data_IF_224145218292
#
_entry.id   IF_224145218292
#
_cell.length_a   1.000
_cell.length_b   1.000
_cell.length_c   1.000
_cell.angle_alpha   90.00
_cell.angle_beta   90.00
_cell.angle_gamma   90.00
#
_symmetry.space_group_name_H-M   'P 1'
#
loop_
_entity.id
_entity.type
_entity.pdbx_description
1 polymer ?
#
# COMPACT_ATOMS: atom_id res chain seq x y z
N UNK A 1 14.99 -29.86 -76.50
CA UNK A 1 14.06 -30.81 -75.34
C UNK A 1 13.83 -30.17 -74.45
N UNK A 2 13.06 -30.20 -73.76
CA UNK A 2 12.49 -28.74 -73.01
C UNK A 2 13.12 -29.46 -71.02
N UNK A 3 13.71 -28.78 -70.44
CA UNK A 3 13.61 -28.97 -69.58
C UNK A 3 13.47 -27.19 -68.24
N UNK A 4 12.25 -27.20 -67.80
CA UNK A 4 12.20 -25.97 -66.76
C UNK A 4 12.45 -26.73 -65.81
N UNK A 5 12.85 -25.85 -65.01
CA UNK A 5 12.77 -25.74 -63.17
C UNK A 5 12.94 -24.69 -62.61
N UNK A 6 12.73 -23.36 -62.50
CA UNK A 6 13.35 -22.71 -60.91
C UNK A 6 12.21 -23.57 -60.15
N UNK A 7 12.81 -23.44 -58.57
CA UNK A 7 12.14 -23.64 -57.53
C UNK A 7 13.10 -23.24 -56.48
N UNK A 8 13.04 -22.34 -56.00
CA UNK A 8 13.52 -21.69 -54.35
C UNK A 8 12.98 -22.84 -53.32
N UNK A 9 13.62 -23.13 -52.51
CA UNK A 9 13.29 -23.92 -51.00
C UNK A 9 14.42 -23.74 -49.97
N UNK A 10 14.55 -22.13 -49.56
CA UNK A 10 15.28 -21.66 -48.62
C UNK A 10 14.84 -22.15 -47.18
N UNK A 11 15.13 -22.99 -46.47
CA UNK A 11 14.83 -23.63 -45.12
C UNK A 11 15.71 -22.47 -43.99
N UNK A 12 14.32 -21.56 -43.69
CA UNK A 12 14.75 -21.06 -42.17
C UNK A 12 14.09 -21.99 -41.47
N UNK A 13 15.15 -22.16 -40.71
CA UNK A 13 14.99 -22.83 -39.30
C UNK A 13 14.58 -21.61 -37.90
N UNK A 14 13.38 -21.59 -37.84
CA UNK A 14 13.79 -20.53 -36.76
C UNK A 14 13.65 -21.25 -35.41
N UNK A 15 14.90 -20.85 -34.62
CA UNK A 15 14.97 -21.25 -33.72
C UNK A 15 14.27 -20.57 -32.47
N UNK A 16 12.92 -21.24 -32.13
CA UNK A 16 11.83 -20.48 -31.21
C UNK A 16 12.91 -20.43 -29.90
N UNK A 17 13.88 -19.59 -29.23
CA UNK A 17 14.23 -19.48 -27.91
C UNK A 17 13.23 -19.12 -26.97
N UNK A 18 12.07 -20.15 -26.98
CA UNK A 18 11.47 -19.85 -25.57
C UNK A 18 12.07 -19.41 -24.43
N UNK A 19 12.31 -18.41 -24.37
CA UNK A 19 12.50 -17.72 -22.83
C UNK A 19 11.60 -18.05 -22.44
N UNK A 20 11.71 -18.93 -21.67
CA UNK A 20 11.14 -19.70 -19.67
C UNK A 20 10.45 -18.34 -19.08
N UNK A 21 9.93 -17.09 -18.96
CA UNK A 21 9.13 -16.29 -18.51
C UNK A 21 9.07 -17.17 -17.10
N UNK A 22 9.95 -16.34 -15.73
CA UNK A 22 9.75 -16.78 -14.70
C UNK A 22 8.56 -16.33 -14.36
N UNK A 23 7.69 -17.38 -14.16
CA UNK A 23 6.13 -16.47 -13.98
C UNK A 23 6.41 -16.09 -12.30
N UNK A 24 6.44 -14.48 -12.29
CA UNK A 24 6.15 -14.05 -11.34
C UNK A 24 5.15 -14.30 -10.66
N UNK A 25 4.85 -15.38 -9.92
CA UNK A 25 3.67 -15.77 -9.12
C UNK A 25 4.26 -14.51 -7.47
N UNK A 26 3.86 -13.04 -7.55
CA UNK A 26 3.45 -12.20 -6.96
C UNK A 26 2.97 -12.85 -5.62
N UNK A 27 3.91 -13.85 -4.73
CA UNK A 27 3.59 -13.72 -3.70
C UNK A 27 2.64 -12.99 -2.88
N UNK A 28 1.46 -12.61 -2.69
CA UNK A 28 0.70 -11.57 -1.68
C UNK A 28 1.54 -11.68 -0.46
N UNK A 29 2.21 -10.88 -0.38
CA UNK A 29 3.02 -11.39 1.58
C UNK A 29 2.00 -10.07 2.13
N UNK A 30 1.96 -10.39 3.61
CA UNK A 30 1.34 -9.52 4.33
C UNK A 30 2.30 -8.88 5.31
N UNK A 31 1.77 -8.17 5.53
CA UNK A 31 2.68 -6.66 6.03
C UNK A 31 3.42 -7.66 7.99
N UNK A 32 4.24 -8.01 8.14
CA UNK A 32 4.86 -8.52 9.51
C UNK A 32 4.21 -7.42 10.70
N UNK A 33 3.85 -7.99 11.24
CA UNK A 33 3.45 -7.68 12.82
C UNK A 33 4.93 -6.64 13.63
N UNK A 34 4.55 -5.80 14.16
CA UNK A 34 5.49 -4.81 14.63
C UNK A 34 5.52 -3.53 14.71
N UNK A 35 6.57 -2.33 14.60
CA UNK A 35 6.66 -0.92 14.77
C UNK A 35 6.86 -0.43 13.26
N UNK A 36 6.18 0.40 12.66
CA UNK A 36 6.34 0.91 11.69
C UNK A 36 6.80 2.38 12.13
N UNK A 37 7.55 2.78 11.32
CA UNK A 37 7.71 4.76 11.41
C UNK A 37 6.73 4.88 9.96
N UNK A 38 6.21 6.84 10.46
CA UNK A 38 4.92 6.54 9.22
C UNK A 38 5.36 7.90 8.77
N UNK A 39 5.24 7.82 7.51
CA UNK A 39 5.05 9.79 7.23
C UNK A 39 3.55 9.76 6.21
N UNK A 40 3.00 10.85 6.89
CA UNK A 40 1.32 10.92 5.48
C UNK A 40 1.76 12.03 5.34
N UNK A 41 1.85 12.23 4.17
CA UNK A 41 1.84 13.23 2.81
C UNK A 41 0.29 13.81 2.76
N UNK A 42 0.62 15.23 2.20
CA UNK A 42 -0.49 16.16 1.72
C UNK A 42 -0.87 15.84 -0.45
N UNK A 43 -1.47 16.21 -0.60
CA UNK A 43 -1.83 16.46 -1.87
C UNK A 43 -0.99 16.41 -3.16
N UNK A 44 0.02 17.49 -2.53
CA UNK A 44 1.29 18.31 -3.30
C UNK A 44 2.71 17.19 -3.04
N UNK A 45 2.47 15.73 -2.23
CA UNK A 45 3.65 15.46 -1.58
C UNK A 45 4.32 15.47 -0.63
N UNK A 46 4.18 16.72 0.10
CA UNK A 46 4.53 17.11 1.24
C UNK A 46 4.20 16.67 2.71
N UNK A 47 5.53 16.32 3.49
CA UNK A 47 4.52 15.72 4.60
C UNK A 47 4.25 16.56 5.28
N UNK A 48 2.80 16.04 6.45
CA UNK A 48 1.86 17.30 7.06
C UNK A 48 2.09 15.93 8.41
N UNK A 49 2.16 14.89 8.72
CA UNK A 49 2.20 13.85 9.63
C UNK A 49 3.06 12.78 9.53
N UNK A 50 4.54 12.80 10.64
CA UNK A 50 5.39 11.79 10.55
C UNK A 50 5.03 11.04 12.48
N UNK A 51 5.51 9.42 12.40
CA UNK A 51 5.24 9.33 13.44
C UNK A 51 5.89 7.40 13.47
N UNK A 52 5.16 7.10 14.73
CA UNK A 52 5.60 5.73 14.57
C UNK A 52 3.92 4.70 14.65
N UNK A 53 3.51 4.04 14.48
CA UNK A 53 2.41 2.96 14.84
C UNK A 53 3.09 1.74 14.74
N UNK A 54 2.10 0.85 16.02
CA UNK A 54 2.38 -1.08 16.09
C UNK A 54 1.24 -1.24 15.10
N UNK A 55 1.66 -2.69 14.90
CA UNK A 55 0.51 -3.56 13.97
C UNK A 55 0.53 -4.80 14.52
N UNK A 56 -0.23 -5.37 15.28
CA UNK A 56 -0.84 -6.57 15.41
C UNK A 56 -1.93 -7.16 14.96
N UNK A 57 -1.62 -8.86 14.22
CA UNK A 57 -2.66 -9.32 13.11
C UNK A 57 -3.14 -9.99 13.75
N UNK A 58 -5.05 -10.11 14.06
CA UNK A 58 -5.26 -11.38 14.71
C UNK A 58 -5.68 -12.22 13.82
N UNK A 59 -6.56 -13.09 14.12
CA UNK A 59 -7.96 -13.87 13.37
C UNK A 59 -8.05 -13.00 12.33
N UNK A 60 -9.21 -13.81 11.52
CA UNK A 60 -9.56 -13.48 10.45
C UNK A 60 -9.60 -12.09 10.02
N UNK A 61 -7.93 -11.47 9.23
CA UNK A 61 -7.13 -10.57 9.15
C UNK A 61 -7.81 -9.67 9.88
N UNK A 62 -7.83 -9.74 11.40
CA UNK A 62 -8.20 -8.16 12.57
C UNK A 62 -6.63 -7.65 12.51
N UNK A 63 -6.53 -6.18 12.49
CA UNK A 63 -5.46 -5.73 12.85
C UNK A 63 -6.23 -4.64 13.87
N UNK A 64 -5.03 -4.42 14.72
CA UNK A 64 -4.73 -3.70 15.46
C UNK A 64 -3.85 -3.01 15.67
N UNK A 65 -3.47 -1.75 16.85
CA UNK A 65 -2.27 -1.53 17.35
C UNK A 65 -2.25 -0.37 18.09
N UNK A 66 -1.67 1.08 18.13
CA UNK A 66 -1.09 2.04 18.85
C UNK A 66 -0.38 2.75 18.52
N UNK A 67 -0.54 3.98 18.06
CA UNK A 67 0.63 5.28 17.30
C UNK A 67 0.40 6.48 18.55
N UNK A 68 1.88 6.85 18.32
CA UNK A 68 2.42 8.05 17.90
C UNK A 68 2.77 9.06 16.76
N UNK A 69 2.14 10.20 16.46
CA UNK A 69 2.16 10.74 15.73
C UNK A 69 2.50 12.18 16.11
N UNK A 70 3.19 12.87 15.32
CA UNK A 70 3.44 14.66 15.27
C UNK A 70 2.98 15.56 14.06
N UNK A 71 2.57 16.81 14.31
CA UNK A 71 2.45 17.14 13.30
C UNK A 71 3.33 17.85 12.14
N UNK A 72 3.79 17.55 11.24
CA UNK A 72 5.36 17.80 10.54
C UNK A 72 5.09 19.32 9.46
N UNK A 73 4.08 19.47 9.22
CA UNK A 73 3.89 20.22 7.83
C UNK A 73 2.27 21.32 8.24
N UNK A 74 2.35 21.88 7.40
CA UNK A 74 0.82 23.03 7.41
C UNK A 74 -0.61 21.87 6.84
N UNK A 75 -1.77 22.60 6.90
CA UNK A 75 -2.77 21.56 6.73
C UNK A 75 -3.76 20.71 8.00
N UNK A 76 -4.53 21.15 7.55
CA UNK A 76 -5.75 19.88 8.72
C UNK A 76 -5.38 18.67 8.23
N UNK A 77 -5.38 17.81 9.15
CA UNK A 77 -5.26 16.37 9.42
C UNK A 77 -6.05 15.51 9.91
N UNK A 78 -7.40 16.70 10.68
CA UNK A 78 -8.01 15.82 11.08
C UNK A 78 -7.35 14.82 13.10
N UNK A 79 -7.90 14.15 13.27
CA UNK A 79 -7.46 13.65 15.00
C UNK A 79 -6.05 12.48 14.47
N UNK A 80 -5.43 12.62 13.96
CA UNK A 80 -4.24 11.87 13.59
C UNK A 80 -2.91 12.40 14.20
N UNK A 81 -2.94 13.25 15.41
CA UNK A 81 -1.93 14.07 15.87
C UNK A 81 -1.36 13.41 17.46
N UNK A 82 -0.98 13.20 18.14
CA UNK A 82 -0.51 13.07 19.58
C UNK A 82 -0.41 11.37 19.39
N UNK A 83 -1.09 10.70 20.40
CA UNK A 83 -0.94 9.30 20.51
C UNK A 83 -2.68 8.81 20.19
N UNK A 84 -2.82 7.46 20.22
CA UNK A 84 -4.41 6.83 20.02
C UNK A 84 -4.08 5.20 20.06
N UNK A 85 -5.03 5.15 19.80
CA UNK A 85 -5.26 3.23 19.62
C UNK A 85 -5.72 2.96 17.90
N UNK A 86 -5.40 2.20 17.24
CA UNK A 86 -5.72 1.87 15.50
C UNK A 86 -6.96 0.51 15.73
N UNK A 87 -7.65 0.41 14.72
CA UNK A 87 -8.38 -0.99 14.56
C UNK A 87 -8.34 -0.90 13.09
N UNK A 88 -8.59 -2.06 12.96
CA UNK A 88 -8.48 -1.76 11.12
C UNK A 88 -8.90 -4.09 10.43
N UNK A 89 -8.80 -3.76 9.27
CA UNK A 89 -8.56 -5.16 8.58
C UNK A 89 -7.99 -5.39 7.58
N UNK A 90 -6.74 -6.13 7.18
CA UNK A 90 -5.91 -7.14 6.55
C UNK A 90 -6.45 -8.04 5.50
N UNK A 91 -6.81 -7.65 4.57
CA UNK A 91 -7.64 -8.75 3.52
C UNK A 91 -6.28 -9.02 2.48
N UNK A 92 -5.52 -9.77 2.35
CA UNK A 92 -4.71 -10.57 1.48
C UNK A 92 -3.30 -9.26 1.48
N UNK A 93 -2.56 -8.20 0.82
CA UNK A 93 -2.16 -7.24 0.86
C UNK A 93 -2.27 -6.10 1.05
N UNK A 94 -3.82 -6.20 1.44
CA UNK A 94 -4.61 -4.71 1.36
C UNK A 94 -5.34 -4.28 2.81
N UNK A 95 -4.61 -3.58 3.17
CA UNK A 95 -4.81 -3.17 4.61
C UNK A 95 -5.60 -1.57 4.88
N UNK A 96 -7.08 -1.52 5.81
CA UNK A 96 -7.65 -0.49 5.96
C UNK A 96 -7.61 -0.42 7.69
N UNK A 97 -7.65 0.49 7.74
CA UNK A 97 -6.82 1.24 9.49
C UNK A 97 -7.46 2.39 9.80
N UNK A 98 -8.74 2.05 10.81
CA UNK A 98 -8.97 3.26 11.58
C UNK A 98 -7.97 3.73 12.53
N UNK A 99 -7.81 5.35 12.70
CA UNK A 99 -6.87 5.55 13.48
C UNK A 99 -7.67 6.32 15.08
N UNK A 100 -8.77 6.28 15.12
CA UNK A 100 -9.45 6.47 16.09
C UNK A 100 -10.40 6.21 15.91
N UNK A 101 -10.62 4.58 16.73
CA UNK A 101 -12.10 4.01 16.71
C UNK A 101 -12.79 4.18 17.93
N UNK A 102 -14.09 4.08 17.28
CA UNK A 102 -15.24 4.44 18.45
C UNK A 102 -15.89 6.05 18.15
N UNK A 103 -14.49 6.50 17.36
CA UNK A 103 -15.82 8.06 16.78
C UNK A 103 -16.55 8.14 15.80
N UNK A 104 -17.72 8.55 16.03
CA UNK A 104 -18.67 8.74 15.15
C UNK A 104 -18.63 9.75 13.85
N UNK A 105 -18.16 10.71 14.02
CA UNK A 105 -18.00 11.74 12.85
C UNK A 105 -16.86 12.18 12.70
N UNK A 106 -15.83 12.33 13.13
CA UNK A 106 -14.25 12.75 12.79
C UNK A 106 -13.59 11.79 13.11
N UNK A 107 -13.57 10.47 11.52
CA UNK A 107 -12.09 9.53 11.32
C UNK A 107 -11.45 9.47 10.57
N UNK A 108 -10.23 9.03 10.64
CA UNK A 108 -9.08 9.04 10.22
C UNK A 108 -8.73 7.78 9.67
N UNK A 109 -9.17 7.49 8.19
CA UNK A 109 -8.78 6.34 7.53
C UNK A 109 -7.46 6.22 6.86
N UNK A 110 -6.64 5.21 7.00
CA UNK A 110 -5.88 4.75 5.84
C UNK A 110 -6.23 3.34 5.27
N UNK A 111 -5.80 3.73 3.76
CA UNK A 111 -6.47 2.70 3.14
C UNK A 111 -5.22 2.04 2.45
N UNK A 112 -4.22 1.26 2.30
CA UNK A 112 -3.11 1.09 2.30
C UNK A 112 -2.76 -0.45 1.15
N UNK A 113 -2.36 -0.88 0.98
CA UNK A 113 -1.18 -1.72 -0.17
C UNK A 113 -0.01 -2.27 0.70
N UNK A 114 0.35 -3.20 1.38
CA UNK A 114 2.01 -3.69 1.47
C UNK A 114 2.42 -4.48 0.12
N UNK A 115 3.35 -3.83 -0.10
CA UNK A 115 4.04 -3.87 -1.65
C UNK A 115 5.98 -3.91 -1.15
N UNK A 116 6.88 -4.44 -1.21
CA UNK A 116 7.99 -4.34 -1.09
C UNK A 116 8.29 -4.09 0.63
N UNK A 117 8.01 -4.39 1.23
CA UNK A 117 8.36 -4.27 2.86
C UNK A 117 7.87 -2.31 3.07
N UNK A 118 6.85 -2.21 2.48
CA UNK A 118 6.37 -0.93 2.69
C UNK A 118 4.65 -0.96 2.32
N UNK A 119 3.97 -0.59 3.65
CA UNK A 119 2.74 -0.37 3.54
C UNK A 119 2.61 1.36 2.67
N UNK A 120 2.15 1.37 1.21
CA UNK A 120 1.79 2.58 0.85
C UNK A 120 0.05 2.82 0.46
N UNK A 121 -0.34 4.11 0.55
CA UNK A 121 -1.65 4.17 0.65
C UNK A 121 -2.44 5.73 0.76
N UNK A 122 -3.50 5.67 0.36
CA UNK A 122 -4.53 7.11 0.98
C UNK A 122 -5.04 7.16 2.58
N UNK A 123 -4.60 8.58 3.34
CA UNK A 123 -5.07 8.66 4.63
C UNK A 123 -6.36 9.86 3.89
N UNK A 124 -7.70 9.29 4.84
CA UNK A 124 -8.55 10.65 4.43
C UNK A 124 -9.00 10.45 6.20
N UNK A 125 -9.57 11.99 6.13
CA UNK A 125 -10.34 12.60 7.21
C UNK A 125 -11.68 12.68 6.53
N UNK A 126 -12.47 12.05 7.66
CA UNK A 126 -14.23 12.28 7.45
C UNK A 126 -14.75 12.70 8.62
N UNK A 127 -15.45 13.95 7.99
CA UNK A 127 -16.27 14.34 9.72
C UNK A 127 -17.79 14.34 9.04
N UNK A 128 -18.49 14.55 9.95
CA UNK A 128 -20.19 14.42 9.46
C UNK A 128 -20.39 14.60 8.33
N UNK A 129 -19.67 15.69 7.36
CA UNK A 129 -19.67 16.24 6.80
C UNK A 129 -19.48 15.82 5.16
N UNK A 130 -18.96 14.62 5.58
CA UNK A 130 -17.99 14.04 4.69
C UNK A 130 -16.51 14.08 5.02
N UNK A 131 -15.65 13.58 3.25
CA UNK A 131 -14.10 13.99 3.42
C UNK A 131 -13.90 14.88 3.95
N UNK A 132 -12.86 15.77 4.51
CA UNK A 132 -12.60 16.90 4.21
C UNK A 132 -11.59 17.48 4.07
N UNK A 133 -10.38 16.02 4.60
CA UNK A 133 -9.19 16.51 3.81
C UNK A 133 -8.20 15.42 3.39
N UNK A 134 -7.47 15.10 2.82
CA UNK A 134 -6.72 13.37 2.12
C UNK A 134 -5.44 13.69 1.86
N UNK A 135 -4.46 12.73 1.15
CA UNK A 135 -3.30 12.67 0.99
C UNK A 135 -2.98 11.54 0.97
N UNK A 136 -1.60 10.82 0.53
CA UNK A 136 -0.88 9.84 0.55
C UNK A 136 -0.32 9.55 1.70
N UNK A 137 0.03 8.35 2.17
CA UNK A 137 0.97 7.67 3.38
C UNK A 137 2.15 6.62 2.97
N UNK A 138 2.69 6.99 3.22
CA UNK A 138 3.92 5.67 3.59
C UNK A 138 4.56 5.20 4.52
N UNK A 139 4.57 3.72 5.12
CA UNK A 139 4.72 3.28 6.77
C UNK A 139 5.72 1.99 5.75
N UNK A 140 6.85 2.19 6.66
CA UNK A 140 7.91 0.88 7.07
C UNK A 140 8.45 0.38 8.25
N UNK A 141 8.63 -1.00 8.30
CA UNK A 141 8.81 -1.47 9.23
C UNK A 141 10.12 -0.65 10.23
N UNK A 142 10.18 -0.87 11.16
CA UNK A 142 11.21 -0.23 12.04
C UNK A 142 12.31 -1.26 12.56
N UNK A 143 13.43 -1.60 12.31
CA UNK A 143 14.23 -2.58 12.70
C UNK A 143 14.35 -2.81 14.21
#
# INVERSE_FOLDING_TARGET
MRTKFNNILMLIVAVLLGCKHPSDQAVTEAPPPGLYSYTGFDTQGKPVVVGTFSLAFGKDGAVSGEWVFEKSGSGEVGPQVGTGRLEGRLEKNEIKINLNPGWADNNVFLDGKFEGGTIKGKWTWVTFRGPTTEGTFEATPKQ
#
